data_IF_456817085815
#
_entry.id   IF_456817085815
#
_cell.length_a   1.000
_cell.length_b   1.000
_cell.length_c   1.000
_cell.angle_alpha   90.00
_cell.angle_beta   90.00
_cell.angle_gamma   90.00
#
_symmetry.space_group_name_H-M   'P 1'
#
loop_
_entity.id
_entity.type
_entity.pdbx_description
1 polymer ?
#
# COMPACT_ATOMS: atom_id res chain seq x y z
N UNK A 1 3.69 0.20 11.77
CA UNK A 1 3.27 -0.32 10.71
C UNK A 1 2.82 -1.57 11.28
N UNK A 2 1.39 -2.48 10.74
CA UNK A 2 1.98 -3.98 10.78
C UNK A 2 2.30 -4.40 9.66
N UNK A 3 2.36 -5.87 9.85
CA UNK A 3 3.15 -6.26 8.65
C UNK A 3 2.51 -6.52 7.44
N UNK A 4 1.05 -6.24 7.60
CA UNK A 4 -0.03 -6.58 6.27
C UNK A 4 0.07 -5.14 5.50
N UNK A 5 0.44 -4.47 6.75
CA UNK A 5 0.49 -2.82 5.55
C UNK A 5 1.67 -2.88 4.85
N UNK A 6 2.53 -3.44 5.67
CA UNK A 6 3.89 -3.07 4.95
C UNK A 6 3.82 -4.09 3.97
N UNK A 7 3.51 -5.48 3.97
CA UNK A 7 3.42 -6.23 2.66
C UNK A 7 2.66 -5.47 1.68
N UNK A 8 1.51 -5.13 2.09
CA UNK A 8 0.95 -4.35 0.88
C UNK A 8 1.47 -3.00 0.26
N UNK A 9 2.19 -2.05 0.81
CA UNK A 9 3.28 -1.11 0.25
C UNK A 9 4.03 -1.34 -0.42
N UNK A 10 5.09 -2.50 0.23
CA UNK A 10 5.92 -3.24 -0.85
C UNK A 10 5.66 -3.51 -2.12
N UNK A 11 4.74 -4.70 -1.90
CA UNK A 11 3.95 -4.88 -3.14
C UNK A 11 3.51 -4.22 -4.58
N UNK A 12 2.45 -3.10 -3.82
CA UNK A 12 2.40 -2.14 -4.69
C UNK A 12 3.46 -1.44 -5.04
N UNK A 13 4.71 -0.85 -4.47
CA UNK A 13 5.53 -0.25 -5.26
C UNK A 13 6.26 -1.34 -6.21
N UNK A 14 7.05 -2.67 -5.91
CA UNK A 14 7.90 -3.27 -6.92
C UNK A 14 7.15 -3.67 -7.64
N UNK A 15 5.56 -3.44 -8.09
CA UNK A 15 4.51 -4.15 -8.76
C UNK A 15 4.46 -2.60 -9.91
N UNK A 16 5.32 -1.62 -9.14
CA UNK A 16 4.99 -0.55 -10.25
C UNK A 16 3.08 0.36 -10.25
N UNK A 17 2.77 -0.26 -9.23
CA UNK A 17 1.32 0.81 -8.52
C UNK A 17 1.72 2.04 -8.56
N UNK A 18 2.46 2.28 -7.94
CA UNK A 18 2.93 4.13 -7.77
C UNK A 18 3.59 4.50 -9.34
N UNK A 19 4.31 4.18 -10.20
CA UNK A 19 4.56 4.59 -11.36
C UNK A 19 3.59 5.21 -11.91
N UNK A 20 4.31 6.22 -12.75
CA UNK A 20 3.63 7.05 -13.74
C UNK A 20 4.18 6.62 -15.39
N UNK A 21 3.36 6.17 -16.09
CA UNK A 21 2.05 5.38 -15.82
C UNK A 21 2.39 4.02 -15.07
N UNK A 22 1.37 4.16 -14.38
CA UNK A 22 0.84 2.55 -13.42
C UNK A 22 1.51 1.51 -14.35
N UNK A 23 1.60 0.58 -14.06
CA UNK A 23 2.44 -0.69 -14.30
C UNK A 23 1.23 -2.10 -13.97
N UNK A 24 0.54 -1.77 -12.76
CA UNK A 24 -0.45 -2.52 -12.50
C UNK A 24 -1.68 -1.67 -11.77
N UNK A 25 -2.87 -1.85 -12.19
CA UNK A 25 -3.74 -1.83 -11.23
C UNK A 25 -4.00 -2.08 -9.53
N UNK A 26 -5.02 -1.17 -8.71
CA UNK A 26 -4.88 -1.62 -7.23
C UNK A 26 -5.81 -3.17 -7.30
N UNK A 27 -6.45 -3.69 -8.51
CA UNK A 27 -7.33 -5.04 -8.20
C UNK A 27 -6.21 -6.05 -8.39
N UNK A 28 -5.07 -6.24 -9.49
CA UNK A 28 -4.69 -7.38 -9.64
C UNK A 28 -3.55 -7.23 -8.67
N UNK A 29 -2.65 -5.80 -8.06
CA UNK A 29 -2.19 -6.13 -6.47
C UNK A 29 -2.90 -6.67 -5.41
N UNK A 30 -4.62 -6.68 -5.32
CA UNK A 30 -5.09 -6.98 -4.57
C UNK A 30 -5.46 -8.85 -4.72
N UNK A 31 -5.54 -8.99 -6.02
CA UNK A 31 -5.80 -10.25 -6.10
C UNK A 31 -4.31 -11.23 -6.14
N UNK A 32 -3.21 -10.69 -6.24
CA UNK A 32 -1.95 -11.05 -5.93
C UNK A 32 -1.81 -12.14 -4.26
N UNK A 33 -2.33 -10.54 -3.67
CA UNK A 33 -2.33 -10.54 -2.25
C UNK A 33 -3.09 -11.74 -1.39
N UNK A 34 -4.46 -12.34 -2.21
CA UNK A 34 -5.97 -13.10 -2.28
C UNK A 34 -6.81 -12.32 -0.97
N UNK A 35 -6.74 -11.05 -1.47
CA UNK A 35 -7.84 -9.35 -0.49
C UNK A 35 -8.21 -9.35 -1.86
N UNK A 36 -9.75 -8.56 -1.43
CA UNK A 36 -10.80 -7.60 -1.81
C UNK A 36 -9.77 -6.39 -1.83
N UNK A 37 -10.14 -5.78 -3.14
CA UNK A 37 -9.47 -4.23 -3.99
C UNK A 37 -9.37 -3.43 -2.36
N UNK A 38 -10.79 -3.50 -1.83
CA UNK A 38 -11.05 -2.44 -0.63
C UNK A 38 -10.14 -2.82 0.69
N UNK A 39 -10.05 -4.24 0.84
CA UNK A 39 -9.13 -4.35 1.97
C UNK A 39 -7.91 -3.70 1.20
N UNK A 40 -7.31 -3.92 0.36
CA UNK A 40 -5.74 -3.68 -0.20
C UNK A 40 -5.83 -1.71 0.12
N UNK A 41 -7.15 -1.20 -0.34
CA UNK A 41 -6.88 0.29 -0.09
C UNK A 41 -7.19 0.53 1.08
N UNK A 42 -7.65 -0.18 1.78
CA UNK A 42 -7.66 0.25 3.44
C UNK A 42 -6.15 -0.20 3.99
N UNK A 43 -5.80 -0.99 3.22
CA UNK A 43 -4.54 -1.30 4.06
C UNK A 43 -3.12 -0.44 3.75
N UNK A 44 -3.07 -0.15 2.25
CA UNK A 44 -2.67 1.12 2.00
C UNK A 44 -2.66 2.55 2.33
N UNK A 45 -4.12 3.01 2.68
CA UNK A 45 -4.19 4.09 3.31
C UNK A 45 -3.53 4.21 4.97
N UNK A 46 -3.84 3.26 5.76
CA UNK A 46 -3.19 3.13 6.99
C UNK A 46 -1.93 3.24 6.70
N UNK A 47 -0.96 1.98 5.94
CA UNK A 47 0.24 2.12 5.67
C UNK A 47 0.92 3.52 5.70
N UNK A 48 0.40 4.02 4.67
CA UNK A 48 0.04 5.89 4.08
C UNK A 48 0.03 6.98 5.52
N UNK A 49 -0.68 6.75 5.74
CA UNK A 49 -1.18 7.55 7.00
C UNK A 49 0.11 7.19 8.06
N UNK A 50 0.49 5.93 8.49
CA UNK A 50 1.32 5.25 9.02
C UNK A 50 3.29 5.78 8.94
N UNK A 51 3.69 5.77 7.68
CA UNK A 51 4.94 6.83 7.06
C UNK A 51 4.45 8.03 7.32
N UNK A 52 3.43 8.86 6.86
CA UNK A 52 3.92 9.96 6.93
C UNK A 52 3.32 10.72 8.46
N UNK A 53 2.83 10.14 9.56
CA UNK A 53 2.72 10.56 10.68
C UNK A 53 4.85 10.08 11.39
N UNK A 54 5.17 9.03 10.89
CA UNK A 54 6.89 8.20 11.33
C UNK A 54 7.69 9.45 10.66
N UNK A 55 7.37 9.81 9.56
CA UNK A 55 8.67 10.19 8.76
C UNK A 55 8.48 11.91 8.21
N UNK A 56 7.31 12.28 8.02
CA UNK A 56 7.13 13.80 8.10
C UNK A 56 6.40 14.44 9.03
N UNK A 57 5.34 13.99 9.92
CA UNK A 57 4.81 14.94 10.51
C UNK A 57 5.13 14.71 11.72
N UNK A 58 6.52 13.76 12.35
CA UNK A 58 6.64 13.90 13.96
C UNK A 58 5.74 13.52 14.50
N UNK A 59 5.04 12.97 14.25
CA UNK A 59 3.68 12.59 15.19
C UNK A 59 3.57 11.32 15.28
N UNK A 60 4.01 10.27 16.15
CA UNK A 60 3.93 8.88 16.95
C UNK A 60 4.66 8.92 18.27
#
# INVERSE_FOLDING_TARGET
>A
MTETQREALVLAYERGYFDSPRKVSLEEVAEELGITQQSLSSRLRRGHRRLIGATLAGSL
#
